data_IF_207274833643
#
_entry.id   IF_207274833643
#
_cell.length_a   1.000
_cell.length_b   1.000
_cell.length_c   1.000
_cell.angle_alpha   90.00
_cell.angle_beta   90.00
_cell.angle_gamma   90.00
#
_symmetry.space_group_name_H-M   'P 1'
#
loop_
_entity.id
_entity.type
_entity.pdbx_description
1 polymer ?
#
# COMPACT_ATOMS: atom_id res chain seq x y z
N UNK A 1 10.62 -17.10 -30.69
CA UNK A 1 10.11 -18.47 -29.86
C UNK A 1 9.83 -19.53 -29.94
N UNK A 2 10.23 -20.75 -29.27
CA UNK A 2 10.23 -22.51 -29.25
C UNK A 2 8.89 -22.56 -29.18
N UNK A 3 8.62 -23.76 -29.20
CA UNK A 3 7.29 -24.34 -28.75
C UNK A 3 7.47 -25.84 -29.15
N UNK A 4 7.00 -26.44 -28.15
CA UNK A 4 6.87 -27.82 -28.14
C UNK A 4 5.33 -28.15 -27.44
N UNK A 5 4.82 -29.75 -28.00
CA UNK A 5 3.58 -30.14 -27.35
C UNK A 5 3.43 -30.92 -27.29
N UNK A 6 3.14 -31.78 -26.04
CA UNK A 6 3.52 -33.23 -25.43
C UNK A 6 1.99 -33.86 -25.43
N UNK A 7 1.19 -34.72 -26.24
CA UNK A 7 -0.08 -35.15 -25.74
C UNK A 7 0.17 -35.64 -24.63
N UNK A 8 -0.82 -36.05 -23.49
CA UNK A 8 -1.38 -35.98 -22.05
C UNK A 8 -1.02 -37.57 -22.38
N UNK A 9 -1.27 -38.51 -22.82
CA UNK A 9 -1.61 -39.74 -22.72
C UNK A 9 -0.48 -40.62 -22.99
N UNK A 10 0.36 -40.27 -23.86
CA UNK A 10 1.73 -41.52 -24.39
C UNK A 10 2.78 -40.82 -23.89
N UNK A 11 2.53 -39.25 -23.61
CA UNK A 11 3.74 -38.00 -23.55
C UNK A 11 4.54 -38.14 -24.49
N UNK A 12 3.59 -38.30 -25.99
CA UNK A 12 4.78 -37.87 -27.39
C UNK A 12 5.09 -36.53 -27.78
N UNK A 13 6.15 -36.19 -28.10
CA UNK A 13 6.00 -34.94 -29.04
C UNK A 13 5.31 -34.93 -30.30
N UNK A 14 4.32 -34.03 -30.35
CA UNK A 14 3.26 -33.83 -31.34
C UNK A 14 3.31 -33.02 -32.21
N UNK A 15 3.84 -32.11 -31.60
CA UNK A 15 4.74 -30.66 -32.58
C UNK A 15 5.42 -30.03 -31.90
N UNK A 16 6.14 -29.46 -33.08
CA UNK A 16 7.38 -28.47 -32.48
C UNK A 16 7.53 -27.29 -33.53
N UNK A 17 7.36 -26.34 -32.67
CA UNK A 17 7.52 -25.24 -33.91
C UNK A 17 8.25 -23.99 -33.53
N UNK A 18 9.15 -23.32 -34.54
CA UNK A 18 9.61 -22.22 -34.11
C UNK A 18 8.79 -20.43 -34.78
N UNK A 19 8.92 -19.74 -34.07
CA UNK A 19 8.26 -18.33 -34.20
C UNK A 19 9.14 -17.26 -34.11
N UNK A 20 9.49 -16.44 -34.90
CA UNK A 20 10.26 -15.57 -35.32
C UNK A 20 9.49 -13.98 -34.50
N UNK A 21 9.00 -14.06 -33.57
CA UNK A 21 8.43 -13.13 -32.00
C UNK A 21 10.07 -11.78 -31.91
N UNK A 22 10.85 -11.60 -32.92
CA UNK A 22 11.94 -10.68 -33.23
C UNK A 22 11.22 -9.63 -34.46
N UNK A 23 10.98 -10.36 -35.42
CA UNK A 23 10.19 -9.72 -36.47
C UNK A 23 8.56 -9.70 -36.08
N UNK A 24 7.67 -9.08 -37.51
CA UNK A 24 6.55 -9.45 -36.99
C UNK A 24 6.55 -10.95 -37.97
N UNK A 25 5.69 -11.59 -36.77
CA UNK A 25 5.31 -12.91 -37.14
C UNK A 25 3.66 -13.11 -37.87
N UNK A 26 3.31 -11.86 -38.07
CA UNK A 26 1.94 -11.91 -38.76
C UNK A 26 1.14 -12.27 -38.53
N UNK A 27 1.20 -12.61 -37.39
CA UNK A 27 -0.01 -13.55 -36.02
C UNK A 27 0.21 -14.64 -36.16
N UNK A 28 1.03 -15.76 -36.42
CA UNK A 28 1.19 -16.94 -36.73
C UNK A 28 1.19 -17.82 -34.97
N UNK A 29 2.01 -16.80 -34.65
CA UNK A 29 2.26 -17.20 -33.47
C UNK A 29 0.83 -17.70 -32.41
N UNK A 30 0.09 -15.96 -32.17
CA UNK A 30 -1.18 -16.11 -32.22
C UNK A 30 -2.09 -17.31 -32.44
N UNK A 31 -2.29 -17.47 -33.66
CA UNK A 31 -3.25 -18.60 -34.35
C UNK A 31 -3.15 -19.75 -33.32
N UNK A 32 -1.51 -20.25 -33.93
CA UNK A 32 -0.80 -21.57 -32.95
C UNK A 32 -1.61 -21.59 -31.34
N UNK A 33 -0.99 -20.91 -30.78
CA UNK A 33 -1.52 -21.16 -28.99
C UNK A 33 -3.24 -21.48 -29.13
N UNK A 34 -4.08 -20.51 -29.88
CA UNK A 34 -5.70 -20.95 -29.70
C UNK A 34 -5.66 -22.17 -30.56
N UNK A 35 -5.16 -22.46 -31.65
CA UNK A 35 -5.91 -23.70 -32.92
C UNK A 35 -5.47 -25.04 -32.29
N UNK A 36 -3.89 -25.09 -32.28
CA UNK A 36 -2.81 -26.35 -32.00
C UNK A 36 -3.13 -26.83 -30.97
N UNK A 37 -3.21 -26.32 -29.48
CA UNK A 37 -2.99 -26.64 -28.44
C UNK A 37 -4.25 -26.88 -27.70
N UNK A 38 -4.38 -28.51 -27.97
CA UNK A 38 -5.36 -28.95 -27.08
C UNK A 38 -5.74 -28.67 -25.40
N UNK A 39 -7.10 -28.95 -24.95
CA UNK A 39 -7.37 -29.22 -23.51
C UNK A 39 -6.29 -30.66 -22.33
N UNK A 40 -5.38 -30.23 -21.72
CA UNK A 40 -4.72 -31.16 -21.11
C UNK A 40 -2.97 -31.13 -21.57
N UNK A 41 -3.18 -30.69 -22.84
CA UNK A 41 -1.56 -30.93 -23.39
C UNK A 41 -0.82 -30.12 -22.51
N UNK A 42 0.29 -31.05 -22.55
CA UNK A 42 1.90 -29.83 -22.05
C UNK A 42 2.31 -29.53 -23.03
N UNK A 43 2.79 -27.92 -23.27
CA UNK A 43 3.29 -27.02 -23.95
C UNK A 43 4.77 -26.83 -23.18
N UNK A 44 5.68 -26.97 -23.60
CA UNK A 44 6.61 -26.77 -23.49
C UNK A 44 6.84 -24.90 -24.43
N UNK A 45 7.36 -23.56 -23.84
CA UNK A 45 7.91 -22.70 -24.16
C UNK A 45 9.35 -22.41 -24.03
N UNK A 46 10.41 -21.42 -24.62
CA UNK A 46 11.61 -21.03 -24.29
C UNK A 46 11.35 -19.84 -25.91
N UNK A 47 12.31 -19.13 -25.22
CA UNK A 47 13.28 -18.09 -25.98
C UNK A 47 14.37 -18.64 -26.59
N UNK A 48 14.90 -18.24 -27.93
CA UNK A 48 16.18 -18.30 -28.63
C UNK A 48 16.48 -17.07 -28.78
N UNK A 49 17.85 -16.66 -28.97
CA UNK A 49 18.44 -15.46 -29.20
C UNK A 49 17.30 -13.87 -28.65
N UNK A 50 16.32 -13.49 -29.37
CA UNK A 50 15.47 -12.54 -28.57
C UNK A 50 13.81 -12.67 -29.49
N UNK A 51 13.11 -12.81 -28.51
CA UNK A 51 12.16 -12.90 -28.55
C UNK A 51 10.63 -11.80 -28.16
N UNK A 52 11.55 -10.85 -27.53
CA UNK A 52 10.33 -9.87 -26.89
C UNK A 52 9.88 -8.49 -27.74
N UNK A 53 10.69 -8.42 -28.59
CA UNK A 53 10.20 -6.93 -29.65
C UNK A 53 9.11 -6.98 -30.33
N UNK A 54 8.84 -7.96 -31.26
CA UNK A 54 7.47 -7.67 -31.77
C UNK A 54 6.75 -8.94 -31.42
N UNK A 55 6.71 -9.43 -29.63
CA UNK A 55 5.34 -10.14 -28.97
C UNK A 55 4.35 -9.10 -28.76
N UNK A 56 3.39 -9.72 -29.15
CA UNK A 56 1.94 -8.59 -29.23
C UNK A 56 1.63 -9.06 -27.58
N UNK A 57 0.81 -8.29 -27.37
CA UNK A 57 0.02 -8.32 -26.22
C UNK A 57 -1.43 -9.29 -26.01
N UNK A 58 -1.90 -9.97 -27.35
CA UNK A 58 -2.44 -10.89 -27.53
C UNK A 58 -2.14 -12.27 -27.29
N UNK A 59 -0.91 -12.05 -27.30
CA UNK A 59 -0.13 -13.66 -27.45
C UNK A 59 0.70 -13.55 -26.26
N UNK A 60 0.86 -12.77 -24.95
CA UNK A 60 1.38 -12.41 -23.85
C UNK A 60 0.41 -12.60 -22.91
N UNK A 61 -1.14 -12.30 -23.48
CA UNK A 61 -2.27 -12.53 -22.91
C UNK A 61 -2.52 -14.14 -22.77
N UNK A 62 -2.83 -14.73 -23.60
CA UNK A 62 -2.39 -15.78 -24.24
C UNK A 62 -1.56 -17.21 -23.34
N UNK A 63 -0.57 -16.14 -23.27
CA UNK A 63 0.85 -16.79 -22.63
C UNK A 63 -0.14 -16.96 -20.74
N UNK A 64 -0.46 -16.07 -20.80
CA UNK A 64 -0.95 -15.63 -19.42
C UNK A 64 -2.23 -16.97 -18.95
N UNK A 65 -2.71 -16.79 -19.61
CA UNK A 65 -4.25 -17.77 -19.69
C UNK A 65 -3.34 -18.91 -19.73
N UNK A 66 -2.36 -19.46 -20.26
CA UNK A 66 -1.48 -20.68 -19.99
C UNK A 66 -1.08 -20.57 -19.17
N UNK A 67 -1.30 -19.75 -18.23
CA UNK A 67 -0.37 -20.05 -16.60
C UNK A 67 0.76 -19.23 -16.90
N UNK A 68 1.26 -18.14 -17.55
CA UNK A 68 2.39 -18.00 -16.75
C UNK A 68 2.44 -16.71 -16.10
N UNK A 69 3.19 -16.57 -15.01
CA UNK A 69 3.02 -15.30 -14.07
C UNK A 69 4.26 -14.32 -15.18
N UNK A 70 5.01 -14.76 -15.55
CA UNK A 70 6.51 -13.91 -15.75
C UNK A 70 6.50 -13.58 -17.22
N UNK A 71 5.41 -13.86 -17.97
CA UNK A 71 5.53 -13.37 -19.51
C UNK A 71 5.38 -11.36 -19.41
N UNK A 72 4.49 -11.09 -18.74
CA UNK A 72 4.68 -9.83 -18.91
C UNK A 72 5.99 -8.77 -18.75
N UNK A 73 7.00 -9.64 -18.06
CA UNK A 73 7.97 -8.85 -17.62
C UNK A 73 9.46 -9.48 -18.77
N UNK A 74 8.89 -10.20 -19.86
CA UNK A 74 9.65 -10.40 -20.76
C UNK A 74 10.11 -9.39 -21.62
N UNK A 75 11.26 -9.12 -21.64
CA UNK A 75 11.97 -8.09 -22.40
C UNK A 75 13.34 -8.35 -23.19
N UNK A 76 13.88 -7.34 -23.74
CA UNK A 76 14.97 -7.53 -24.84
C UNK A 76 16.24 -8.25 -24.21
N UNK A 77 16.26 -9.44 -25.24
CA UNK A 77 17.31 -10.77 -24.95
C UNK A 77 17.65 -11.18 -23.89
N UNK A 78 16.09 -11.07 -23.03
CA UNK A 78 15.82 -12.10 -21.42
C UNK A 78 16.22 -13.44 -22.25
N UNK A 79 16.61 -14.51 -21.37
CA UNK A 79 16.05 -15.96 -21.45
C UNK A 79 14.93 -16.09 -20.61
N UNK A 80 13.59 -16.69 -21.63
CA UNK A 80 12.87 -17.26 -20.52
C UNK A 80 12.47 -18.46 -21.15
N UNK A 81 12.02 -19.69 -20.25
CA UNK A 81 11.14 -20.67 -20.30
C UNK A 81 9.85 -20.66 -19.72
N UNK A 82 8.72 -21.41 -20.40
CA UNK A 82 7.83 -22.23 -19.29
C UNK A 82 7.64 -23.48 -19.63
N UNK A 83 6.84 -24.75 -19.18
CA UNK A 83 6.35 -25.53 -19.12
C UNK A 83 4.84 -25.55 -18.29
N UNK A 84 3.78 -25.66 -19.21
CA UNK A 84 2.35 -25.67 -18.67
C UNK A 84 1.64 -26.50 -19.12
N UNK A 85 0.55 -26.73 -18.61
CA UNK A 85 -0.73 -27.39 -19.16
C UNK A 85 -1.52 -26.99 -19.81
N UNK A 86 -2.61 -26.93 -20.87
CA UNK A 86 -3.56 -26.07 -21.31
C UNK A 86 -4.80 -26.23 -20.65
N UNK A 87 -5.34 -25.61 -19.32
CA UNK A 87 -6.18 -25.95 -18.68
C UNK A 87 -6.31 -25.70 -17.14
N UNK A 88 -4.55 -24.88 -17.07
CA UNK A 88 -4.53 -24.83 -16.12
C UNK A 88 -5.11 -23.86 -15.14
N UNK A 89 -5.17 -24.00 -14.11
CA UNK A 89 -6.56 -23.05 -12.63
C UNK A 89 -5.12 -22.22 -12.02
N UNK A 90 -4.59 -21.54 -12.50
CA UNK A 90 -3.27 -20.72 -11.72
C UNK A 90 -2.21 -20.79 -12.37
N UNK A 91 -1.64 -20.31 -11.87
CA UNK A 91 0.05 -20.17 -12.48
C UNK A 91 0.94 -21.54 -12.54
N UNK A 92 1.58 -22.02 -13.48
CA UNK A 92 2.63 -22.66 -13.23
C UNK A 92 3.83 -22.85 -12.90
N UNK A 93 4.20 -23.87 -12.07
CA UNK A 93 5.31 -24.01 -11.59
C UNK A 93 6.76 -23.91 -11.74
N UNK A 94 6.69 -23.91 -13.18
CA UNK A 94 7.71 -24.26 -13.90
C UNK A 94 8.25 -23.50 -15.15
N UNK A 95 8.43 -22.35 -14.36
CA UNK A 95 8.91 -20.86 -15.40
C UNK A 95 9.65 -19.97 -15.17
N UNK A 96 10.94 -19.98 -15.65
CA UNK A 96 11.99 -19.27 -15.35
C UNK A 96 12.46 -17.94 -16.47
N UNK A 97 12.50 -16.65 -15.91
CA UNK A 97 12.76 -15.92 -16.68
C UNK A 97 14.19 -14.71 -16.28
N UNK A 98 14.95 -15.40 -17.10
CA UNK A 98 16.61 -14.25 -16.57
C UNK A 98 16.31 -12.84 -17.39
N UNK A 99 16.98 -11.84 -16.75
CA UNK A 99 16.80 -10.18 -17.16
C UNK A 99 17.86 -10.38 -18.06
N UNK A 100 18.25 -9.46 -18.95
CA UNK A 100 19.40 -8.90 -20.05
C UNK A 100 20.03 -7.98 -18.89
N UNK A 101 21.42 -7.85 -18.70
CA UNK A 101 22.11 -6.98 -18.15
C UNK A 101 23.25 -6.09 -19.20
N UNK A 102 23.03 -4.50 -18.88
CA UNK A 102 24.06 -4.36 -19.48
C UNK A 102 24.35 -4.10 -21.43
N UNK A 103 23.36 -4.61 -22.01
CA UNK A 103 23.07 -4.66 -23.46
C UNK A 103 23.44 -6.11 -23.98
N UNK A 104 23.60 -7.21 -22.70
CA UNK A 104 24.44 -8.33 -23.30
C UNK A 104 22.87 -9.63 -23.07
N UNK A 105 23.00 -10.57 -23.37
CA UNK A 105 22.13 -11.04 -23.42
C UNK A 105 22.02 -11.93 -21.66
N UNK A 106 20.77 -12.37 -21.23
CA UNK A 106 20.68 -13.06 -20.15
C UNK A 106 21.45 -13.90 -20.33
N UNK A 107 21.83 -14.46 -18.58
CA UNK A 107 22.23 -16.09 -18.52
C UNK A 107 21.25 -16.93 -18.69
N UNK A 108 22.28 -17.88 -19.54
CA UNK A 108 21.69 -19.37 -20.36
C UNK A 108 20.94 -20.19 -19.19
N UNK A 109 19.52 -20.84 -19.17
CA UNK A 109 18.84 -21.38 -18.41
C UNK A 109 19.13 -22.76 -19.15
N UNK A 110 20.00 -23.87 -18.38
CA UNK A 110 20.24 -25.18 -18.48
C UNK A 110 19.53 -26.01 -17.13
N UNK A 111 18.74 -26.66 -17.30
CA UNK A 111 17.96 -26.94 -16.28
C UNK A 111 17.47 -28.53 -17.04
N UNK A 112 17.32 -29.22 -15.74
CA UNK A 112 17.63 -30.90 -15.90
C UNK A 112 16.09 -31.42 -14.85
N UNK A 113 14.92 -31.77 -15.31
CA UNK A 113 14.37 -32.00 -13.64
C UNK A 113 13.41 -32.62 -15.12
N UNK A 114 12.66 -33.73 -13.94
CA UNK A 114 11.23 -34.59 -14.09
C UNK A 114 9.87 -33.52 -14.19
N UNK A 115 8.57 -33.45 -15.02
CA UNK A 115 7.43 -33.01 -14.98
C UNK A 115 6.65 -33.78 -14.64
N UNK A 116 6.08 -33.85 -13.38
CA UNK A 116 4.50 -34.41 -13.21
C UNK A 116 3.76 -34.70 -14.76
N UNK A 117 2.84 -36.16 -14.91
CA UNK A 117 1.57 -35.63 -15.41
C UNK A 117 0.41 -34.87 -15.82
N UNK A 118 0.40 -34.53 -14.33
CA UNK A 118 -0.11 -33.21 -14.19
C UNK A 118 0.33 -31.95 -13.60
N UNK A 119 0.82 -31.23 -13.94
CA UNK A 119 1.06 -29.79 -13.68
C UNK A 119 0.59 -29.08 -12.54
N UNK A 120 0.98 -28.90 -11.02
CA UNK A 120 0.71 -28.46 -10.23
C UNK A 120 0.49 -26.58 -10.71
N UNK A 121 -0.33 -26.28 -9.97
CA UNK A 121 -0.82 -25.10 -10.26
C UNK A 121 -0.29 -23.88 -8.91
N UNK A 122 0.17 -22.97 -8.44
CA UNK A 122 0.22 -21.49 -7.50
C UNK A 122 -0.62 -20.50 -8.38
N UNK A 123 -1.55 -20.19 -7.14
CA UNK A 123 -2.16 -19.20 -7.19
C UNK A 123 -1.80 -18.09 -7.29
N UNK A 124 -0.72 -17.69 -6.78
CA UNK A 124 0.37 -16.28 -6.96
C UNK A 124 1.60 -17.13 -7.92
N UNK A 125 2.28 -16.32 -8.62
CA UNK A 125 3.30 -16.69 -9.31
C UNK A 125 3.68 -15.17 -8.81
N UNK A 126 5.18 -15.57 -7.32
CA UNK A 126 5.53 -14.36 -6.60
C UNK A 126 6.25 -13.84 -7.87
N UNK A 127 7.06 -12.58 -7.85
CA UNK A 127 8.19 -11.96 -9.17
C UNK A 127 9.27 -12.51 -8.02
N UNK A 128 9.73 -12.66 -9.56
CA UNK A 128 11.50 -13.34 -8.50
C UNK A 128 11.99 -12.03 -7.80
N UNK A 129 12.50 -12.03 -6.23
CA UNK A 129 12.88 -10.76 -5.83
C UNK A 129 13.79 -10.41 -6.29
N UNK A 130 13.91 -9.36 -6.41
CA UNK A 130 14.03 -7.97 -7.66
C UNK A 130 15.23 -8.19 -7.96
N UNK A 131 16.42 -8.52 -6.83
CA UNK A 131 17.84 -8.53 -7.12
C UNK A 131 18.59 -9.09 -6.00
N UNK A 132 18.68 -10.39 -6.05
CA UNK A 132 19.93 -10.74 -5.23
C UNK A 132 21.05 -9.34 -5.08
N UNK A 133 20.96 -8.41 -4.77
CA UNK A 133 21.53 -7.37 -5.00
C UNK A 133 22.83 -7.05 -4.85
N UNK A 134 23.41 -7.75 -5.45
CA UNK A 134 24.95 -8.50 -5.42
C UNK A 134 25.74 -6.72 -5.21
N UNK A 135 25.38 -5.80 -5.74
CA UNK A 135 26.10 -5.02 -5.19
C UNK A 135 26.07 -4.44 -4.16
N UNK A 136 24.82 -3.83 -2.64
CA UNK A 136 24.60 -4.11 -1.85
C UNK A 136 25.30 -5.27 -1.15
N UNK A 137 25.27 -6.13 -1.37
CA UNK A 137 26.59 -7.71 -0.95
C UNK A 137 27.72 -6.82 -0.60
N UNK A 138 27.88 -6.92 -2.14
CA UNK A 138 29.51 -6.36 -2.12
C UNK A 138 29.61 -4.85 -0.92
N UNK A 139 29.36 -3.92 -1.18
CA UNK A 139 29.04 -3.08 -0.49
C UNK A 139 29.14 -3.12 0.79
N UNK A 140 28.06 -4.07 1.48
CA UNK A 140 27.81 -4.47 2.65
C UNK A 140 29.30 -5.51 3.14
N UNK A 141 29.95 -6.04 2.05
CA UNK A 141 30.84 -6.64 2.43
C UNK A 141 32.44 -5.48 2.42
N UNK A 142 32.73 -4.44 2.11
CA UNK A 142 33.27 -3.65 1.57
C UNK A 142 33.33 -2.64 2.85
N UNK A 143 32.38 -2.59 4.10
CA UNK A 143 31.94 -1.50 5.29
C UNK A 143 31.70 -2.22 5.91
N UNK A 144 32.81 -2.37 6.97
CA UNK A 144 32.79 -3.60 8.10
C UNK A 144 31.85 -3.60 8.92
N UNK A 145 30.84 -4.68 9.24
CA UNK A 145 29.60 -4.92 9.86
C UNK A 145 29.67 -4.41 11.20
N UNK A 146 30.45 -3.96 11.81
CA UNK A 146 30.77 -3.87 12.99
C UNK A 146 30.41 -2.50 13.37
N UNK A 147 30.11 -1.23 12.16
CA UNK A 147 30.16 0.00 12.43
C UNK A 147 28.94 0.38 12.09
N UNK A 148 28.42 -0.56 11.45
CA UNK A 148 26.98 -0.22 10.21
C UNK A 148 25.96 -1.52 10.30
N UNK A 149 25.82 -1.59 11.59
CA UNK A 149 24.27 -2.46 12.20
C UNK A 149 23.59 -1.94 11.36
N UNK A 150 22.84 -0.90 11.11
CA UNK A 150 22.52 -0.40 10.86
C UNK A 150 22.56 0.36 9.23
N UNK A 151 22.60 -0.52 8.47
CA UNK A 151 22.65 -0.21 6.68
C UNK A 151 21.85 -1.18 6.22
N UNK A 152 21.74 -2.34 7.16
CA UNK A 152 20.49 -3.31 6.71
C UNK A 152 19.46 -3.60 7.94
N UNK A 153 19.35 -2.30 8.42
CA UNK A 153 18.00 -2.13 9.47
C UNK A 153 17.30 -0.41 10.06
N UNK A 154 17.58 0.41 8.86
CA UNK A 154 17.27 1.65 9.98
C UNK A 154 16.80 2.69 8.65
N UNK A 155 16.04 3.54 9.44
CA UNK A 155 15.45 4.84 8.47
C UNK A 155 16.55 5.48 8.48
N UNK A 156 17.20 5.54 9.74
CA UNK A 156 18.54 6.93 9.62
C UNK A 156 19.24 6.92 8.51
N UNK A 157 19.61 5.65 7.97
CA UNK A 157 20.59 5.38 7.06
C UNK A 157 20.16 5.51 5.85
N UNK A 158 19.03 5.97 5.38
CA UNK A 158 18.26 5.72 4.45
C UNK A 158 18.07 7.88 3.90
N UNK A 159 18.31 8.16 5.07
CA UNK A 159 18.40 9.83 5.12
C UNK A 159 19.49 9.88 5.15
N UNK A 160 20.45 9.94 5.58
CA UNK A 160 22.40 9.94 5.58
C UNK A 160 22.18 9.41 4.30
N UNK A 161 21.63 8.33 3.34
CA UNK A 161 22.49 8.17 2.30
C UNK A 161 21.68 9.16 1.08
N UNK A 162 20.54 9.54 1.21
CA UNK A 162 19.93 10.41 0.47
C UNK A 162 20.09 11.61 0.34
N UNK A 163 20.71 12.04 1.48
CA UNK A 163 21.63 13.68 1.45
C UNK A 163 22.32 13.38 1.06
N UNK A 164 23.16 12.30 1.03
CA UNK A 164 25.06 12.45 0.81
C UNK A 164 24.40 12.24 -0.64
N UNK A 165 23.55 11.17 -1.75
CA UNK A 165 23.84 10.72 -3.20
C UNK A 165 22.75 11.98 -4.01
N UNK A 166 21.72 12.34 -3.27
CA UNK A 166 21.17 13.63 -4.15
C UNK A 166 20.97 14.70 -3.38
N UNK A 167 22.13 15.56 -3.25
CA UNK A 167 22.20 16.91 -2.74
C UNK A 167 21.10 17.85 -2.75
N UNK A 168 20.80 17.87 -3.98
CA UNK A 168 19.63 18.81 -4.47
C UNK A 168 17.94 18.94 -4.45
N UNK A 169 18.21 17.05 -3.64
CA UNK A 169 16.95 16.98 -3.22
C UNK A 169 16.37 17.09 -2.32
N UNK A 170 14.86 17.71 -1.96
CA UNK A 170 14.63 18.03 -0.70
C UNK A 170 13.85 17.72 0.16
N UNK A 171 13.38 16.48 -0.71
CA UNK A 171 12.44 15.13 -0.25
C UNK A 171 12.78 13.66 -0.06
N UNK A 172 12.09 12.81 0.26
CA UNK A 172 13.04 11.28 -0.18
C UNK A 172 11.03 10.76 0.74
N UNK A 173 10.97 9.80 -0.56
CA UNK A 173 10.03 8.60 -0.24
C UNK A 173 10.83 7.47 0.34
N UNK A 174 10.30 7.23 1.87
CA UNK A 174 10.88 6.25 2.63
C UNK A 174 9.84 5.01 2.37
N UNK A 175 10.52 3.92 1.86
CA UNK A 175 9.34 2.01 1.37
C UNK A 175 10.37 1.27 2.14
N UNK A 176 9.52 0.09 2.72
CA UNK A 176 10.16 -0.79 3.79
C UNK A 176 8.95 -1.95 2.82
N UNK A 177 10.27 -2.94 2.75
CA UNK A 177 9.95 -3.96 2.32
C UNK A 177 8.32 -4.83 2.94
N UNK A 178 7.30 -5.61 2.05
CA UNK A 178 6.22 -5.95 2.21
C UNK A 178 5.36 -5.02 1.82
N UNK A 179 5.48 -3.48 1.38
CA UNK A 179 4.32 -3.01 1.55
C UNK A 179 3.73 -3.18 -0.29
N UNK A 180 2.78 -2.88 -0.87
CA UNK A 180 2.05 -2.97 -1.92
C UNK A 180 1.49 -1.57 -1.95
N UNK A 181 2.21 -0.83 -3.13
CA UNK A 181 1.79 0.20 -3.16
C UNK A 181 0.46 0.08 -4.29
N UNK A 182 -0.17 1.51 -3.98
CA UNK A 182 -1.37 1.44 -4.82
C UNK A 182 -1.12 1.79 -6.68
N UNK A 183 -2.26 1.74 -7.69
CA UNK A 183 -1.49 1.99 -8.78
C UNK A 183 -1.24 3.71 -8.95
N UNK A 184 -1.57 4.79 -8.41
CA UNK A 184 -1.63 6.06 -7.88
C UNK A 184 -1.21 6.67 -7.06
N UNK A 185 -0.10 5.74 -6.36
CA UNK A 185 0.56 6.22 -5.02
C UNK A 185 2.01 7.18 -5.48
N UNK A 186 2.52 7.17 -6.82
CA UNK A 186 3.41 8.20 -7.30
C UNK A 186 2.76 9.25 -7.74
N UNK A 187 1.87 9.74 -7.77
CA UNK A 187 0.69 10.34 -8.46
C UNK A 187 -0.33 11.18 -7.54
N UNK A 188 -0.61 10.82 -6.24
CA UNK A 188 -0.89 11.02 -4.96
C UNK A 188 0.15 11.35 -4.50
N UNK A 189 1.43 11.05 -3.86
CA UNK A 189 2.71 11.93 -3.40
C UNK A 189 3.19 13.37 -4.35
N UNK A 190 3.16 12.97 -5.54
CA UNK A 190 3.21 14.17 -6.47
C UNK A 190 2.26 15.47 -6.29
N UNK A 191 0.74 15.08 -6.14
CA UNK A 191 -0.54 15.89 -6.09
C UNK A 191 -0.12 16.82 -4.34
N UNK A 192 0.61 16.35 -3.49
CA UNK A 192 0.74 17.21 -2.26
C UNK A 192 2.36 17.86 -2.31
N UNK A 193 3.18 17.29 -2.90
CA UNK A 193 4.88 17.87 -2.62
C UNK A 193 4.17 19.95 -3.12
N UNK A 194 3.96 20.17 -3.93
CA UNK A 194 3.08 21.56 -4.03
C UNK A 194 2.50 22.12 -2.40
N UNK A 195 2.21 21.55 -1.97
CA UNK A 195 1.16 21.39 -0.69
C UNK A 195 2.20 21.51 0.54
N UNK A 196 3.45 20.88 0.56
CA UNK A 196 4.04 20.23 1.74
C UNK A 196 5.27 21.49 1.65
N UNK A 197 5.66 22.02 0.36
CA UNK A 197 7.03 22.98 -0.27
C UNK A 197 6.25 24.22 0.47
N UNK A 198 5.27 24.82 0.66
CA UNK A 198 4.30 25.72 0.69
C UNK A 198 3.88 25.77 2.25
N UNK A 199 3.89 24.76 2.97
CA UNK A 199 3.19 24.52 4.23
C UNK A 199 4.86 24.34 5.58
N UNK A 200 5.44 24.67 5.87
CA UNK A 200 6.52 24.34 7.15
C UNK A 200 5.79 23.74 7.90
N UNK A 201 5.00 23.53 8.41
CA UNK A 201 3.80 23.32 9.74
C UNK A 201 3.92 21.35 9.46
N UNK A 202 4.15 21.33 8.10
CA UNK A 202 4.02 20.10 7.41
C UNK A 202 5.56 19.01 7.97
N UNK A 203 5.21 17.81 8.20
CA UNK A 203 6.33 16.90 8.26
C UNK A 203 6.48 16.15 7.23
N UNK A 204 5.42 15.71 6.69
CA UNK A 204 5.80 14.73 5.09
C UNK A 204 4.46 14.23 5.14
N UNK A 205 4.40 13.12 4.07
CA UNK A 205 2.94 12.91 3.86
C UNK A 205 2.78 11.35 3.91
N UNK A 206 2.17 10.53 4.61
CA UNK A 206 1.79 9.13 4.37
C UNK A 206 0.90 8.73 3.57
N UNK A 207 1.21 7.63 3.29
CA UNK A 207 0.53 6.81 2.53
C UNK A 207 -0.90 6.15 2.68
N UNK A 208 -0.77 5.80 4.41
CA UNK A 208 -1.13 5.05 5.03
C UNK A 208 -2.27 5.45 5.89
N UNK A 209 -4.04 4.83 6.32
CA UNK A 209 -4.51 5.61 6.72
C UNK A 209 -5.02 4.24 8.50
N UNK A 210 -4.53 4.65 9.29
CA UNK A 210 -4.56 4.13 10.44
C UNK A 210 -6.20 3.74 10.53
N UNK A 211 -7.20 4.38 10.05
CA UNK A 211 -8.32 4.22 10.71
C UNK A 211 -8.84 3.28 9.13
N UNK A 212 -8.60 3.38 7.91
CA UNK A 212 -8.71 2.72 6.85
C UNK A 212 -8.79 1.43 6.81
N UNK A 213 -9.81 1.26 7.70
CA UNK A 213 -11.02 -0.10 7.67
C UNK A 213 -11.45 -0.48 6.94
N UNK A 214 -12.24 -1.61 6.00
CA UNK A 214 -13.32 -1.78 5.16
C UNK A 214 -14.44 -1.55 6.15
N UNK A 215 -15.00 -0.61 4.79
CA UNK A 215 -16.49 -0.07 5.28
C UNK A 215 -16.26 1.32 5.58
N UNK A 216 -14.99 2.18 6.23
CA UNK A 216 -14.77 3.01 7.47
C UNK A 216 -13.78 4.00 6.61
N UNK A 217 -13.55 3.61 5.06
CA UNK A 217 -12.78 4.26 4.51
C UNK A 217 -13.38 4.45 2.62
N UNK A 218 -13.45 5.46 2.29
CA UNK A 218 -14.14 5.01 1.20
C UNK A 218 -14.65 5.83 -0.62
N UNK A 219 -13.49 7.18 0.42
CA UNK A 219 -13.12 8.46 -0.08
C UNK A 219 -11.71 8.23 -1.13
N UNK A 220 -11.69 8.26 -2.11
CA UNK A 220 -10.24 8.26 -2.95
C UNK A 220 -9.85 9.71 -2.94
N UNK A 221 -10.53 10.73 -3.28
CA UNK A 221 -10.36 11.54 -3.48
C UNK A 221 -10.26 12.99 -1.97
N UNK A 222 -9.81 12.21 -0.75
CA UNK A 222 -10.05 12.97 -0.05
C UNK A 222 -8.38 12.68 1.02
N UNK A 223 -7.91 13.74 1.32
CA UNK A 223 -6.95 13.33 2.30
C UNK A 223 -7.04 14.55 3.68
N UNK A 224 -6.49 13.98 4.73
CA UNK A 224 -6.56 14.44 5.92
C UNK A 224 -5.46 15.04 6.97
N UNK A 225 -4.76 16.22 7.44
CA UNK A 225 -4.11 16.49 8.12
C UNK A 225 -4.17 15.99 9.81
N UNK A 226 -3.28 15.44 10.43
CA UNK A 226 -3.10 14.21 11.82
C UNK A 226 -2.18 15.15 11.72
N UNK A 227 -2.26 15.34 13.31
CA UNK A 227 -1.34 15.50 14.61
C UNK A 227 -0.76 14.41 15.39
N UNK A 228 0.26 13.52 14.28
CA UNK A 228 0.52 12.27 14.31
C UNK A 228 1.47 11.99 13.16
N UNK A 229 2.27 11.15 13.29
CA UNK A 229 3.25 10.45 12.66
C UNK A 229 2.88 9.00 12.25
N UNK A 230 1.68 8.78 11.09
CA UNK A 230 1.61 7.49 10.66
C UNK A 230 2.02 6.54 9.71
N UNK A 231 3.51 6.86 9.50
CA UNK A 231 4.68 6.35 8.94
C UNK A 231 3.94 5.68 7.58
N UNK A 232 4.53 4.41 7.31
CA UNK A 232 4.13 3.52 6.04
C UNK A 232 3.78 4.24 4.75
N UNK A 233 5.14 3.88 3.35
CA UNK A 233 5.33 4.20 2.39
C UNK A 233 5.11 5.75 2.25
N UNK A 234 6.12 6.87 3.33
CA UNK A 234 5.74 7.66 3.46
C UNK A 234 6.67 8.96 2.96
N UNK A 235 6.73 10.26 2.02
CA UNK A 235 7.20 11.09 2.03
C UNK A 235 7.27 12.11 2.96
N UNK A 236 9.09 12.37 3.38
CA UNK A 236 9.25 13.03 4.49
C UNK A 236 10.45 14.41 4.07
N UNK A 237 10.31 15.64 4.13
CA UNK A 237 11.49 16.61 3.87
C UNK A 237 12.71 16.26 4.36
N UNK A 238 14.09 16.38 4.17
CA UNK A 238 15.44 15.93 4.49
C UNK A 238 15.59 17.38 5.54
N UNK A 239 14.42 18.39 5.26
CA UNK A 239 14.75 19.30 6.84
C UNK A 239 13.97 18.66 8.05
N UNK A 240 13.15 18.02 7.88
CA UNK A 240 12.52 17.43 9.15
C UNK A 240 13.69 16.56 9.72
N UNK A 241 14.21 15.44 8.99
CA UNK A 241 15.42 14.86 9.30
C UNK A 241 16.57 15.39 9.98
N UNK A 242 16.91 16.92 9.31
CA UNK A 242 17.85 17.80 9.88
C UNK A 242 17.42 18.51 11.17
N UNK A 243 16.44 18.76 11.21
CA UNK A 243 16.17 19.65 12.23
C UNK A 243 15.51 18.38 13.64
N UNK A 244 14.87 17.16 13.13
CA UNK A 244 13.67 16.46 14.57
C UNK A 244 14.69 14.98 14.43
N UNK A 245 15.52 14.84 13.32
CA UNK A 245 15.81 13.06 14.26
C UNK A 245 17.04 13.21 13.49
N UNK A 246 18.02 13.91 12.86
CA UNK A 246 19.58 13.61 13.36
C UNK A 246 19.89 13.80 14.25
N UNK A 247 21.03 12.64 14.95
CA UNK A 247 21.32 12.60 16.16
C UNK A 247 20.23 12.00 17.47
N UNK A 248 18.93 11.80 16.77
CA UNK A 248 18.03 11.75 17.52
C UNK A 248 17.11 10.38 17.47
N UNK A 249 17.51 9.38 16.63
CA UNK A 249 17.13 8.29 16.68
C UNK A 249 16.47 7.38 17.13
N UNK A 250 17.67 7.56 18.80
CA UNK A 250 17.64 6.48 20.33
C UNK A 250 16.49 6.94 21.32
N UNK A 251 16.06 8.20 20.39
CA UNK A 251 14.79 8.46 21.58
C UNK A 251 13.20 9.20 20.54
N UNK A 252 13.74 9.18 19.38
CA UNK A 252 12.33 9.45 18.43
C UNK A 252 11.96 8.24 17.96
N UNK A 253 12.71 7.44 17.46
CA UNK A 253 12.52 6.90 16.08
C UNK A 253 12.74 5.42 16.93
N UNK A 254 12.74 4.84 18.12
CA UNK A 254 12.81 3.29 18.25
C UNK A 254 11.96 2.23 17.96
N UNK A 255 10.32 3.00 17.65
CA UNK A 255 9.66 2.02 17.15
C UNK A 255 9.48 2.25 15.77
N UNK A 256 8.86 1.38 14.76
CA UNK A 256 8.22 1.26 13.76
C UNK A 256 7.84 2.78 13.27
N UNK A 257 7.85 3.03 12.33
CA UNK A 257 6.88 4.12 12.17
C UNK A 257 5.43 4.21 12.18
N UNK A 258 5.10 3.02 11.47
CA UNK A 258 3.68 3.34 11.88
C UNK A 258 2.93 2.93 13.54
N UNK A 259 3.89 2.40 14.70
CA UNK A 259 3.46 3.10 15.66
C UNK A 259 3.39 4.27 16.13
N UNK A 260 4.21 5.59 15.50
CA UNK A 260 3.89 7.04 15.81
C UNK A 260 5.28 7.10 16.54
N UNK A 261 5.70 8.07 15.59
CA UNK A 261 7.53 9.14 15.76
C UNK A 261 6.79 10.42 17.10
N UNK A 262 5.82 10.09 17.64
CA UNK A 262 5.13 10.85 18.77
C UNK A 262 6.37 12.35 19.08
N UNK A 263 7.06 11.86 19.72
CA UNK A 263 8.45 13.31 19.95
C UNK A 263 8.59 13.95 18.93
N UNK A 264 8.28 13.53 17.82
CA UNK A 264 9.53 14.45 16.04
C UNK A 264 7.89 14.94 15.57
N UNK A 265 6.47 15.08 16.03
CA UNK A 265 5.62 15.56 15.91
C UNK A 265 5.66 16.70 17.25
N UNK A 266 5.84 15.92 18.65
CA UNK A 266 5.71 16.83 20.17
C UNK A 266 6.32 18.35 19.79
N UNK A 267 7.71 17.53 19.30
CA UNK A 267 8.75 18.70 19.42
C UNK A 267 8.88 19.93 18.00
N UNK A 268 8.14 19.60 16.81
CA UNK A 268 7.95 20.59 16.03
C UNK A 268 6.55 21.35 16.08
N UNK A 269 5.97 20.68 16.61
CA UNK A 269 4.63 20.92 16.75
C UNK A 269 3.73 20.79 15.41
N UNK A 270 4.32 19.87 14.15
CA UNK A 270 3.69 19.82 12.73
C UNK A 270 2.96 18.96 12.59
N UNK A 271 2.58 18.76 11.61
CA UNK A 271 1.15 17.37 10.98
C UNK A 271 1.71 16.86 10.17
N UNK A 272 1.10 15.94 9.30
CA UNK A 272 1.35 15.00 8.26
C UNK A 272 0.30 15.33 7.73
N UNK A 273 0.49 14.44 6.10
CA UNK A 273 -0.76 14.48 5.42
C UNK A 273 -1.07 12.82 5.62
N UNK A 274 -2.34 12.63 5.26
CA UNK A 274 -2.66 10.98 4.95
C UNK A 274 -3.88 10.93 3.87
N UNK A 275 -4.29 9.84 3.47
CA UNK A 275 -5.35 10.03 2.93
C UNK A 275 -6.69 9.33 3.27
N UNK A 276 -7.76 9.49 2.52
CA UNK A 276 -8.67 9.01 3.13
C UNK A 276 -8.81 7.29 3.20
N UNK A 277 -8.80 7.37 1.84
CA UNK A 277 -8.42 5.50 1.04
C UNK A 277 -6.46 5.26 1.07
N UNK A 278 -6.60 4.13 1.63
CA UNK A 278 -4.68 4.26 1.74
C UNK A 278 -4.15 3.47 0.51
N UNK A 279 -3.14 4.52 0.10
CA UNK A 279 -2.40 4.38 -1.28
C UNK A 279 -1.13 3.08 -0.73
N UNK A 280 -1.15 2.55 0.24
CA UNK A 280 -0.15 1.28 0.62
C UNK A 280 -1.23 0.40 1.25
N UNK A 281 -0.17 -0.91 0.94
CA UNK A 281 -0.94 -1.78 1.94
C UNK A 281 0.10 -2.57 2.43
N UNK A 282 0.16 -2.95 3.63
CA UNK A 282 0.73 -4.35 4.09
C UNK A 282 0.54 -5.34 3.72
N UNK A 283 1.61 -6.51 2.39
CA UNK A 283 1.01 -7.60 3.01
C UNK A 283 1.25 -8.46 4.41
N UNK A 284 -0.01 -9.01 4.28
CA UNK A 284 -0.31 -9.46 5.54
C UNK A 284 0.57 -10.45 6.21
N UNK A 285 0.93 -11.49 4.61
CA UNK A 285 2.05 -12.74 5.22
C UNK A 285 3.15 -11.83 6.11
N UNK A 286 3.63 -10.98 5.51
CA UNK A 286 5.17 -10.24 6.43
C UNK A 286 4.47 -9.66 8.09
N UNK A 287 2.84 -9.06 7.98
CA UNK A 287 2.73 -8.78 8.94
C UNK A 287 2.82 -10.10 10.31
N UNK A 288 2.53 -11.10 9.79
CA UNK A 288 2.18 -12.26 10.59
C UNK A 288 4.00 -12.50 11.20
N UNK A 289 4.58 -12.09 10.04
CA UNK A 289 6.00 -13.20 10.06
C UNK A 289 7.27 -12.51 10.81
N UNK A 290 6.86 -11.09 10.80
CA UNK A 290 7.60 -9.59 11.36
C UNK A 290 7.04 -9.51 12.08
N UNK A 291 5.72 -8.91 12.96
CA UNK A 291 5.50 -8.55 14.11
C UNK A 291 5.09 -9.41 15.18
N UNK A 292 5.20 -8.65 16.10
CA UNK A 292 4.83 -9.49 17.68
C UNK A 292 3.15 -9.56 17.92
N UNK A 293 2.48 -10.32 18.21
CA UNK A 293 0.98 -10.65 17.94
C UNK A 293 0.39 -9.40 18.60
N UNK A 294 0.99 -8.34 19.49
CA UNK A 294 0.52 -7.53 19.70
C UNK A 294 0.07 -6.08 18.65
N UNK A 295 1.19 -6.14 17.79
CA UNK A 295 1.27 -5.54 16.85
C UNK A 295 0.29 -5.62 15.27
N UNK A 296 0.54 -7.11 15.47
CA UNK A 296 -0.13 -7.64 14.04
C UNK A 296 -1.14 -7.78 13.79
N UNK A 297 -2.65 -6.85 14.81
CA UNK A 297 -3.90 -6.71 14.35
C UNK A 297 -4.16 -5.49 13.98
N UNK A 298 -3.09 -4.86 13.66
CA UNK A 298 -3.25 -3.50 12.68
C UNK A 298 -3.30 -3.76 11.25
N UNK A 299 -2.66 -5.23 10.50
CA UNK A 299 -2.38 -5.04 9.65
C UNK A 299 -3.42 -6.39 9.54
N UNK A 300 -3.82 -7.51 10.62
CA UNK A 300 -5.21 -8.86 10.20
C UNK A 300 -6.38 -8.31 10.26
N UNK A 301 -6.51 -6.72 10.08
CA UNK A 301 -8.53 -6.42 9.85
C UNK A 301 -8.18 -6.16 8.45
N UNK A 302 -9.67 -6.41 8.08
CA UNK A 302 -9.29 -6.33 6.44
C UNK A 302 -9.18 -4.59 5.90
N UNK A 303 -8.60 -4.00 5.07
CA UNK A 303 -7.97 -3.03 5.03
C UNK A 303 -8.72 -2.41 4.06
N UNK A 304 -9.26 -1.16 3.27
CA UNK A 304 -9.11 -0.55 2.02
C UNK A 304 -7.94 0.37 1.53
N UNK A 305 -7.67 0.02 0.48
CA UNK A 305 -6.42 0.30 -0.55
C UNK A 305 -7.10 1.01 -1.56
N UNK A 306 -6.95 2.11 -2.00
CA UNK A 306 -6.71 2.23 -3.55
C UNK A 306 -6.64 1.44 -4.68
N UNK A 307 -7.33 1.13 -5.64
CA UNK A 307 -7.00 0.29 -6.68
C UNK A 307 -7.79 1.14 -8.00
N UNK A 308 -7.76 2.24 -8.01
CA UNK A 308 -8.06 3.23 -9.24
C UNK A 308 -6.61 3.84 -9.85
N UNK A 309 -5.90 3.59 -10.74
CA UNK A 309 -4.96 4.19 -10.98
C UNK A 309 -5.02 6.17 -11.51
N UNK A 310 -6.78 6.38 -11.61
CA UNK A 310 -7.03 7.61 -12.24
C UNK A 310 -7.52 8.26 -10.69
N UNK A 311 -7.60 8.14 -9.64
CA UNK A 311 -7.73 8.45 -8.51
C UNK A 311 -6.92 9.92 -8.45
N UNK A 312 -7.64 11.17 -8.08
CA UNK A 312 -6.82 12.24 -7.54
C UNK A 312 -7.08 13.00 -5.95
N UNK A 313 -6.58 13.92 -5.59
CA UNK A 313 -7.01 14.22 -4.62
C UNK A 313 -7.89 15.70 -4.93
N UNK A 314 -8.69 15.73 -4.31
CA UNK A 314 -9.98 17.26 -4.53
C UNK A 314 -9.25 18.14 -3.66
N UNK A 315 -9.01 19.43 -3.96
CA UNK A 315 -8.32 20.75 -3.71
C UNK A 315 -7.31 20.41 -2.71
N UNK A 316 -6.26 20.00 -3.26
CA UNK A 316 -5.02 19.59 -2.10
C UNK A 316 -4.69 20.85 -1.65
N UNK A 317 -4.58 22.08 -2.39
CA UNK A 317 -4.42 23.47 -1.12
C UNK A 317 -5.08 23.54 -0.44
N UNK A 318 -6.26 23.04 0.18
CA UNK A 318 -7.06 23.10 1.60
C UNK A 318 -6.56 22.16 2.40
N UNK A 319 -5.50 21.63 2.44
CA UNK A 319 -4.50 20.73 3.38
C UNK A 319 -3.46 22.08 3.81
N UNK A 320 -3.39 23.28 3.61
CA UNK A 320 -2.49 24.09 4.03
C UNK A 320 -2.68 24.36 5.58
N UNK A 321 -2.08 24.84 6.40
CA UNK A 321 -2.51 24.65 7.75
C UNK A 321 -4.06 25.68 8.11
N UNK A 322 -3.85 27.04 7.28
CA UNK A 322 -5.21 27.64 7.73
C UNK A 322 -6.26 27.00 7.17
N UNK A 323 -6.20 27.18 5.57
CA UNK A 323 -7.31 26.41 4.42
C UNK A 323 -8.21 25.25 5.60
N UNK A 324 -6.94 24.74 6.15
CA UNK A 324 -7.16 23.36 6.87
C UNK A 324 -8.41 22.99 7.97
N UNK A 325 -7.83 24.28 8.60
CA UNK A 325 -8.94 24.69 9.85
C UNK A 325 -9.94 25.78 9.36
N UNK A 326 -10.11 26.15 8.31
CA UNK A 326 -11.28 26.80 8.06
C UNK A 326 -12.06 25.56 7.30
N UNK A 327 -11.54 24.99 6.61
CA UNK A 327 -12.65 23.50 5.77
C UNK A 327 -12.82 22.24 6.99
N UNK A 328 -12.29 22.09 7.94
CA UNK A 328 -12.82 21.49 9.48
C UNK A 328 -13.98 22.27 9.56
N UNK A 329 -13.65 24.45 10.12
CA UNK A 329 -14.57 24.80 10.67
C UNK A 329 -16.28 24.80 9.43
N UNK A 330 -15.94 24.68 8.43
CA UNK A 330 -16.88 24.81 7.31
C UNK A 330 -17.65 23.07 7.16
N UNK A 331 -17.26 22.31 7.73
CA UNK A 331 -17.56 20.65 7.48
C UNK A 331 -18.49 20.64 8.80
N UNK A 332 -17.97 21.68 10.25
CA UNK A 332 -18.91 21.14 11.47
C UNK A 332 -20.16 22.21 10.92
N UNK A 333 -19.37 23.04 10.26
CA UNK A 333 -21.00 24.16 9.90
C UNK A 333 -22.02 23.62 9.53
N UNK A 334 -21.60 22.54 8.34
CA UNK A 334 -22.39 21.65 7.39
C UNK A 334 -23.01 20.46 8.50
N UNK A 335 -22.49 20.24 9.08
CA UNK A 335 -22.64 18.83 9.40
C UNK A 335 -23.96 18.45 10.41
N UNK A 336 -24.77 17.42 10.34
CA UNK A 336 -25.90 16.71 11.33
C UNK A 336 -25.57 16.36 12.41
N UNK A 337 -26.25 16.66 13.38
CA UNK A 337 -25.95 15.76 14.49
C UNK A 337 -26.11 14.31 14.22
N UNK A 338 -25.16 13.25 15.24
CA UNK A 338 -25.91 12.06 15.20
C UNK A 338 -25.53 11.22 16.34
N UNK A 339 -26.99 11.39 17.15
CA UNK A 339 -27.39 11.32 18.18
C UNK A 339 -26.96 9.76 18.57
N UNK A 340 -26.16 9.39 19.37
CA UNK A 340 -26.04 7.99 20.17
C UNK A 340 -26.60 7.98 21.53
N UNK A 341 -27.22 7.17 22.53
CA UNK A 341 -27.41 7.52 23.56
C UNK A 341 -26.34 6.75 24.71
N UNK A 342 -26.80 6.89 25.64
CA UNK A 342 -25.91 6.16 26.61
C UNK A 342 -26.02 4.57 26.63
N UNK A 343 -27.07 3.90 26.27
CA UNK A 343 -27.25 2.77 25.92
C UNK A 343 -26.59 2.01 24.80
N UNK A 344 -26.27 2.99 23.59
CA UNK A 344 -25.81 2.70 22.68
C UNK A 344 -24.22 2.35 22.79
N UNK A 345 -23.81 3.28 23.92
CA UNK A 345 -22.29 3.74 23.87
C UNK A 345 -21.74 2.32 24.70
N UNK A 346 -22.93 1.50 25.56
CA UNK A 346 -22.42 0.60 26.42
C UNK A 346 -22.44 -0.64 25.43
N UNK A 347 -22.81 -0.77 24.40
CA UNK A 347 -23.12 -1.59 23.84
C UNK A 347 -21.95 -1.52 22.66
N UNK A 348 -21.32 -0.55 22.33
CA UNK A 348 -20.36 -0.59 21.56
C UNK A 348 -18.50 -1.25 22.06
N UNK A 349 -18.89 -1.50 23.42
CA UNK A 349 -17.94 -2.39 23.72
C UNK A 349 -17.65 -3.91 23.13
N UNK A 350 -18.66 -4.06 22.60
CA UNK A 350 -18.37 -5.52 21.83
C UNK A 350 -18.82 -5.50 20.42
N UNK A 351 -19.54 -4.34 20.10
CA UNK A 351 -20.06 -4.60 18.62
C UNK A 351 -20.18 -3.07 17.93
N UNK A 352 -20.47 -3.09 16.88
CA UNK A 352 -21.08 -1.76 16.12
C UNK A 352 -21.84 -1.37 16.42
N UNK A 353 -22.34 0.08 16.36
CA UNK A 353 -23.77 0.65 16.88
C UNK A 353 -24.69 0.62 15.61
N UNK A 354 -25.72 -0.60 15.87
CA UNK A 354 -26.55 -0.74 14.84
C UNK A 354 -27.05 0.05 14.26
N UNK A 355 -27.67 1.05 15.02
CA UNK A 355 -28.39 2.65 14.93
C UNK A 355 -27.82 3.28 14.41
N UNK A 356 -26.50 3.82 14.75
CA UNK A 356 -25.44 4.87 13.57
C UNK A 356 -25.44 4.20 12.41
N UNK A 357 -25.10 3.07 12.25
CA UNK A 357 -24.80 2.06 11.19
C UNK A 357 -26.04 2.33 10.52
N UNK A 358 -27.05 2.58 10.52
CA UNK A 358 -28.32 2.48 10.02
C UNK A 358 -28.33 3.53 9.42
N UNK A 359 -28.75 4.65 10.42
CA UNK A 359 -29.04 6.03 10.09
C UNK A 359 -27.43 6.27 8.64
N UNK A 360 -26.53 6.09 9.40
CA UNK A 360 -25.22 6.19 7.54
C UNK A 360 -25.28 5.63 6.59
N UNK A 361 -25.83 4.42 6.90
CA UNK A 361 -26.51 3.75 5.43
C UNK A 361 -27.46 4.53 4.79
N UNK A 362 -28.31 5.48 5.08
CA UNK A 362 -29.57 5.83 4.59
C UNK A 362 -29.05 6.51 3.95
N UNK A 363 -28.11 7.58 4.23
CA UNK A 363 -27.40 8.95 3.25
C UNK A 363 -26.19 8.36 3.05
N UNK A 364 -26.11 9.07 1.87
CA UNK A 364 -24.59 9.25 0.91
C UNK A 364 -23.89 11.06 0.96
N UNK A 365 -22.90 11.17 0.75
CA UNK A 365 -22.41 12.23 0.72
C UNK A 365 -22.76 13.53 1.70
N UNK A 366 -23.15 12.98 3.18
CA UNK A 366 -23.29 13.72 3.82
C UNK A 366 -22.44 13.62 4.89
N UNK A 367 -22.17 15.14 5.60
CA UNK A 367 -21.11 15.04 6.86
C UNK A 367 -22.30 15.12 8.35
N UNK A 368 -21.59 13.72 9.19
CA UNK A 368 -22.28 14.18 10.54
C UNK A 368 -20.89 14.58 11.87
N UNK A 369 -22.12 14.88 12.29
CA UNK A 369 -20.79 14.80 13.57
C UNK A 369 -21.34 14.34 14.88
N UNK A 370 -20.46 13.72 15.83
CA UNK A 370 -21.34 13.01 17.10
C UNK A 370 -20.24 13.98 18.05
N UNK A 371 -20.80 15.14 19.32
CA UNK A 371 -20.26 15.95 20.07
C UNK A 371 -20.28 14.52 21.44
N UNK A 372 -18.80 14.79 22.12
CA UNK A 372 -18.71 14.30 23.34
C UNK A 372 -17.20 14.71 24.28
N UNK A 373 -17.65 14.22 25.59
CA UNK A 373 -16.93 15.27 26.71
C UNK A 373 -15.81 13.67 27.19
N UNK A 374 -15.25 14.01 27.47
CA UNK A 374 -14.14 12.94 27.92
C UNK A 374 -14.18 13.39 29.77
N UNK A 375 -14.14 12.09 30.28
CA UNK A 375 -14.63 12.18 31.93
C UNK A 375 -12.87 12.41 32.51
N UNK A 376 -12.93 13.43 33.66
CA UNK A 376 -11.86 14.25 34.01
C UNK A 376 -11.19 12.71 34.39
N UNK A 377 -9.94 12.51 33.71
CA UNK A 377 -8.93 11.69 34.56
C UNK A 377 -9.13 10.28 33.42
N UNK A 378 -9.45 10.67 32.34
CA UNK A 378 -9.71 9.18 31.38
C UNK A 378 -9.74 9.61 30.39
N UNK A 379 -8.46 10.55 29.64
CA UNK A 379 -8.31 10.85 28.60
C UNK A 379 -8.69 9.57 27.44
N UNK A 380 -9.20 9.92 26.41
CA UNK A 380 -9.43 9.58 24.93
C UNK A 380 -10.44 8.14 25.34
N UNK A 381 -10.68 7.73 26.58
CA UNK A 381 -11.44 6.41 27.08
C UNK A 381 -12.95 6.51 26.48
N UNK A 382 -13.63 7.56 26.16
CA UNK A 382 -15.28 7.82 25.15
C UNK A 382 -14.71 7.20 23.81
N UNK A 383 -13.83 8.53 23.34
CA UNK A 383 -12.84 8.15 22.23
C UNK A 383 -13.14 6.89 21.34
N UNK A 384 -12.35 6.31 22.39
CA UNK A 384 -12.25 4.67 22.25
C UNK A 384 -13.31 3.80 22.20
N UNK A 385 -14.26 4.17 22.78
CA UNK A 385 -15.35 3.68 23.29
C UNK A 385 -16.34 3.83 21.51
N UNK A 386 -15.96 5.35 20.87
CA UNK A 386 -16.92 5.51 20.03
C UNK A 386 -16.07 5.15 19.09
N UNK A 387 -14.45 5.16 18.83
CA UNK A 387 -14.49 4.34 17.81
C UNK A 387 -14.69 3.13 17.53
N UNK A 388 -14.57 2.36 18.35
CA UNK A 388 -15.85 0.55 18.36
C UNK A 388 -16.98 0.89 17.82
N UNK A 389 -17.88 1.91 18.55
CA UNK A 389 -19.03 1.99 17.45
C UNK A 389 -19.06 1.92 16.46
N UNK A 390 -18.06 2.69 15.34
CA UNK A 390 -18.03 2.67 14.17
C UNK A 390 -17.31 1.63 13.18
N UNK A 391 -16.67 0.36 14.24
CA UNK A 391 -15.69 -0.55 13.46
C UNK A 391 -14.07 -0.12 13.60
N UNK A 392 -13.94 0.95 14.05
CA UNK A 392 -12.84 1.56 14.02
C UNK A 392 -12.40 1.10 15.36
N UNK A 393 -11.57 0.08 15.05
CA UNK A 393 -10.33 -0.34 15.83
C UNK A 393 -9.32 0.23 16.21
N UNK A 394 -8.93 1.37 15.28
CA UNK A 394 -7.16 1.70 14.65
C UNK A 394 -6.36 1.55 16.01
N UNK A 395 -5.24 1.33 15.99
CA UNK A 395 -4.13 0.98 17.03
C UNK A 395 -4.25 2.73 17.82
N UNK A 396 -4.10 2.01 18.99
CA UNK A 396 -3.57 3.20 20.43
C UNK A 396 -2.04 3.29 20.34
N UNK A 397 -1.86 4.48 20.32
CA UNK A 397 -0.44 4.44 21.14
C UNK A 397 -0.57 5.02 22.10
N UNK A 398 0.33 4.44 23.09
CA UNK A 398 -0.34 4.81 24.55
C UNK A 398 -1.64 5.66 25.03
N UNK A 399 -2.81 4.80 23.97
CA UNK A 399 -4.29 5.04 24.38
C UNK A 399 -4.58 6.16 23.74
N UNK A 400 -3.83 6.95 22.49
CA UNK A 400 -4.19 7.74 22.16
C UNK A 400 -4.71 7.42 20.41
N UNK A 401 -6.49 7.61 20.53
CA UNK A 401 -6.28 7.09 18.93
C UNK A 401 -6.01 7.83 17.93
N UNK A 402 -5.33 6.95 16.55
CA UNK A 402 -4.85 7.82 16.12
C UNK A 402 -5.99 8.14 14.72
N UNK A 403 -5.34 9.08 13.97
CA UNK A 403 -6.08 10.55 13.13
C UNK A 403 -6.77 11.24 13.22
N UNK A 404 -5.98 11.71 14.73
CA UNK A 404 -6.58 13.23 15.03
C UNK A 404 -6.21 15.03 14.57
N UNK A 405 -6.76 15.59 14.17
CA UNK A 405 -6.50 16.86 14.37
C UNK A 405 -7.62 17.75 15.31
N UNK A 406 -6.87 18.31 16.33
CA UNK A 406 -7.41 19.28 17.46
C UNK A 406 -8.37 18.62 18.12
N UNK A 407 -8.27 17.44 18.49
CA UNK A 407 -8.98 16.60 19.09
C UNK A 407 -10.39 16.13 17.96
N UNK A 408 -10.68 16.21 16.93
CA UNK A 408 -11.67 15.48 16.38
C UNK A 408 -10.88 14.71 15.31
N UNK A 409 -11.48 13.28 15.43
CA UNK A 409 -11.63 12.71 14.51
C UNK A 409 -12.31 12.42 13.10
N UNK A 410 -12.17 12.38 12.36
CA UNK A 410 -12.51 12.72 10.98
C UNK A 410 -12.67 10.84 10.18
N UNK A 411 -13.15 10.36 9.71
CA UNK A 411 -13.24 8.86 8.62
C UNK A 411 -14.91 8.95 8.20
N UNK A 412 -14.71 8.39 7.17
CA UNK A 412 -16.03 8.39 6.09
C UNK A 412 -16.54 6.60 6.12
N UNK A 413 -18.22 6.88 5.87
CA UNK A 413 -18.36 5.87 5.85
C UNK A 413 -19.74 5.91 4.81
N UNK A 414 -19.77 5.26 4.03
CA UNK A 414 -20.35 5.72 2.52
C UNK A 414 -20.78 6.47 1.85
N UNK A 415 -19.67 6.93 1.67
CA UNK A 415 -19.14 8.88 1.14
C UNK A 415 -19.72 9.71 1.79
N UNK A 416 -20.22 9.20 3.52
CA UNK A 416 -20.65 10.09 4.64
C UNK A 416 -19.36 10.15 5.23
N UNK A 417 -19.40 11.63 5.23
CA UNK A 417 -17.84 12.23 6.24
C UNK A 417 -18.76 12.10 7.62
N UNK A 418 -17.98 11.03 8.93
CA UNK A 418 -18.44 11.58 10.22
C UNK A 418 -17.06 11.86 11.08
N UNK A 419 -17.42 12.74 11.78
CA UNK A 419 -16.54 13.73 12.52
C UNK A 419 -17.44 13.28 14.19
N UNK A 420 -16.12 12.78 14.87
CA UNK A 420 -16.18 12.68 16.56
C UNK A 420 -15.64 13.88 16.51
N UNK A 421 -16.23 14.57 17.57
CA UNK A 421 -15.36 16.13 17.96
C UNK A 421 -16.12 16.09 19.64
N UNK A 422 -14.75 16.45 20.28
CA UNK A 422 -14.31 16.35 21.73
C UNK A 422 -14.17 17.51 22.34
N UNK A 423 -15.31 18.21 23.87
CA UNK A 423 -15.08 19.12 24.12
C UNK A 423 -13.87 20.42 24.48
N UNK A 424 -12.76 19.50 24.22
CA UNK A 424 -11.69 20.89 23.99
C UNK A 424 -11.09 20.63 22.65
N UNK A 425 -11.93 20.42 21.69
CA UNK A 425 -11.99 20.90 20.27
C UNK A 425 -11.96 22.43 20.28
N UNK A 426 -11.02 23.46 19.53
CA UNK A 426 -11.81 24.37 18.94
C UNK A 426 -13.30 23.98 18.49
N UNK A 427 -13.55 23.45 17.80
CA UNK A 427 -14.29 23.08 16.75
C UNK A 427 -15.58 22.72 17.59
N UNK A 428 -15.72 22.74 18.11
CA UNK A 428 -16.83 22.10 19.81
C UNK A 428 -17.89 23.36 19.64
N UNK A 429 -17.51 24.34 19.39
CA UNK A 429 -18.11 25.62 19.68
C UNK A 429 -19.69 25.78 18.58
N UNK A 430 -19.15 24.95 17.42
CA UNK A 430 -20.13 24.96 16.02
C UNK A 430 -21.57 23.89 16.68
N UNK A 431 -21.41 22.71 17.87
CA UNK A 431 -21.99 22.18 18.50
C UNK A 431 -23.20 22.88 18.20
N UNK A 432 -24.67 22.37 17.59
CA UNK A 432 -25.91 23.38 18.13
C UNK A 432 -26.35 23.27 19.54
N UNK A 433 -27.09 24.35 20.08
CA UNK A 433 -27.60 24.32 21.45
C UNK A 433 -28.36 23.28 22.02
N UNK A 434 -29.17 22.44 21.00
CA UNK A 434 -29.80 21.74 21.34
C UNK A 434 -29.49 20.15 21.22
N UNK A 435 -27.99 19.87 21.07
CA UNK A 435 -27.57 18.77 21.32
C UNK A 435 -26.55 18.57 22.49
N UNK A 436 -27.54 17.91 23.36
CA UNK A 436 -26.49 17.23 24.31
C UNK A 436 -25.07 16.32 24.14
N UNK A 437 -24.70 16.71 24.68
CA UNK A 437 -23.01 15.88 24.34
C UNK A 437 -22.79 14.73 25.21
N UNK A 438 -22.02 13.61 24.69
CA UNK A 438 -22.46 12.41 25.15
C UNK A 438 -21.08 11.71 26.56
#
# INVERSE_FOLDING_TARGET
MNVAIIEPIHFQVVSVQNFDTYNKDGGDFEAFLLNEVLVDDIIILFTFDEASKELDNNSKKLLYELGSGKIQNLHYRSQWYMISQKGIKGFTVYEQLNFAKSNKWAEVIDEKFCIPDKIPSQIVSPDPVPRDNQERVEFCQQFNRFEYYAFCEGIEVAFKFAKKAFPLEKNVIILEEGQILSPDFLFYMAQMIPVLDKDSSLLGISAWNPNGLQGFSSDPHSAYRVEEFPGLAFLAPIRVYDDYMEGKFNSCCTKWPWEGWDSVVQESGGNMIMPDLSRVLQRPLDAFEQLPPESSYVFTKQRMTNTDASAWIDRPQDLLQDKYFQHMAELMQISSPLHLSKEDLSKCSFQESVAAMMVLKEYSGKVFAVYFVEDSGSPYKKLETLCRCFGLSGPYTNGKPKGLYKNVLRFTFNWNTVLLVEATSPFYRSRPPSVVPL
#
